data_IF_094295310771
#
_entry.id   IF_094295310771
#
_cell.length_a   1.000
_cell.length_b   1.000
_cell.length_c   1.000
_cell.angle_alpha   90.00
_cell.angle_beta   90.00
_cell.angle_gamma   90.00
#
_symmetry.space_group_name_H-M   'P 1'
#
loop_
_entity.id
_entity.type
_entity.pdbx_description
1 polymer ?
#
# COMPACT_ATOMS: atom_id res chain seq x y z
N UNK A 1 43.73 25.54 20.43
CA UNK A 1 42.06 25.53 20.37
C UNK A 1 41.79 25.43 19.05
N UNK A 2 42.22 26.29 18.25
CA UNK A 2 41.65 26.02 16.30
C UNK A 2 41.69 24.29 16.32
N UNK A 3 42.33 23.47 16.47
CA UNK A 3 42.32 22.33 16.12
C UNK A 3 41.08 21.20 17.05
N UNK A 4 40.85 21.78 17.81
CA UNK A 4 40.03 21.14 18.76
C UNK A 4 38.00 21.39 18.43
N UNK A 5 38.20 23.27 17.79
CA UNK A 5 37.09 23.40 17.07
C UNK A 5 37.18 23.29 15.35
N UNK A 6 37.84 22.72 14.72
CA UNK A 6 38.06 21.94 13.48
C UNK A 6 37.35 20.15 13.87
N UNK A 7 37.97 19.73 14.64
CA UNK A 7 37.20 18.27 15.00
C UNK A 7 36.56 18.36 15.33
N UNK A 8 35.47 19.34 16.20
CA UNK A 8 33.80 19.84 16.60
C UNK A 8 33.09 20.22 15.43
N UNK A 9 33.23 20.66 14.75
CA UNK A 9 32.52 21.00 13.44
C UNK A 9 32.80 20.01 12.36
N UNK A 10 33.44 18.72 12.59
CA UNK A 10 33.86 17.94 11.43
C UNK A 10 32.63 16.63 11.92
N UNK A 11 32.67 16.34 13.66
CA UNK A 11 31.48 15.70 14.13
C UNK A 11 30.42 16.16 14.11
N UNK A 12 29.97 17.50 13.67
CA UNK A 12 28.47 17.49 14.11
C UNK A 12 28.24 18.03 12.22
N UNK A 13 29.11 18.07 11.26
CA UNK A 13 28.94 17.72 10.12
C UNK A 13 28.58 16.14 9.85
N UNK A 14 29.07 15.55 10.43
CA UNK A 14 28.75 13.59 10.24
C UNK A 14 27.66 13.55 10.91
N UNK A 15 27.28 13.91 11.85
CA UNK A 15 25.97 14.01 12.55
C UNK A 15 25.02 14.51 11.83
N UNK A 16 25.13 15.52 10.94
CA UNK A 16 23.86 15.95 9.90
C UNK A 16 23.96 15.52 9.05
N UNK A 17 24.89 14.70 8.40
CA UNK A 17 25.24 14.06 7.02
C UNK A 17 24.57 12.25 7.26
N UNK A 18 24.37 12.26 8.76
CA UNK A 18 23.64 10.35 9.20
C UNK A 18 21.68 11.19 8.55
N UNK A 19 21.56 12.42 8.92
CA UNK A 19 20.03 12.45 8.28
C UNK A 19 19.78 12.47 7.31
N UNK A 20 20.62 12.40 6.34
CA UNK A 20 20.25 12.36 4.58
C UNK A 20 20.33 10.89 4.72
N UNK A 21 20.56 10.14 5.68
CA UNK A 21 20.72 8.04 5.33
C UNK A 21 18.85 8.07 5.52
N UNK A 22 17.84 9.05 5.70
CA UNK A 22 16.48 8.75 6.07
C UNK A 22 15.49 8.80 4.64
N UNK A 23 16.26 8.75 2.81
CA UNK A 23 15.52 8.82 2.14
C UNK A 23 15.41 7.45 1.46
N UNK A 24 16.29 6.83 1.84
CA UNK A 24 16.22 5.21 0.92
C UNK A 24 14.80 4.64 0.56
N UNK A 25 14.10 4.47 1.44
CA UNK A 25 12.28 3.86 1.70
C UNK A 25 11.72 4.92 1.00
N UNK A 26 11.77 6.18 0.65
CA UNK A 26 10.93 6.93 0.00
C UNK A 26 11.23 6.85 -1.02
N UNK A 27 13.09 6.90 -1.33
CA UNK A 27 13.24 6.52 -2.99
C UNK A 27 12.59 5.28 -3.93
N UNK A 28 13.15 4.46 -2.62
CA UNK A 28 11.90 2.80 -3.22
C UNK A 28 11.01 3.10 -3.87
N UNK A 29 9.82 3.26 -2.66
CA UNK A 29 8.23 3.76 -3.09
C UNK A 29 8.68 4.10 -4.60
N UNK A 30 9.29 5.30 -5.13
CA UNK A 30 9.08 6.73 -5.73
C UNK A 30 10.11 5.58 -7.30
N UNK A 31 11.19 4.66 -6.95
CA UNK A 31 11.37 4.02 -7.85
C UNK A 31 10.85 2.89 -8.51
N UNK A 32 10.18 2.23 -7.52
CA UNK A 32 9.55 1.16 -8.07
C UNK A 32 8.26 1.10 -8.84
N UNK A 33 7.73 2.92 -9.04
CA UNK A 33 6.15 3.44 -9.56
C UNK A 33 7.04 3.43 -11.46
N UNK A 34 8.46 3.58 -11.74
CA UNK A 34 8.86 3.84 -12.78
C UNK A 34 9.57 2.90 -13.33
N UNK A 35 9.66 1.72 -12.95
CA UNK A 35 10.24 0.53 -13.74
C UNK A 35 10.98 -0.21 -12.46
N UNK A 36 9.72 -1.67 -12.50
CA UNK A 36 10.30 -2.58 -11.80
C UNK A 36 11.58 -3.19 -12.12
N UNK A 37 12.38 -2.98 -11.31
CA UNK A 37 13.78 -3.99 -12.06
C UNK A 37 13.38 -5.30 -11.16
N UNK A 38 12.96 -6.78 -12.37
CA UNK A 38 12.90 -7.82 -11.97
C UNK A 38 14.06 -8.05 -10.89
N UNK A 39 14.30 -7.58 -10.33
CA UNK A 39 15.87 -8.56 -9.19
C UNK A 39 15.63 -7.08 -7.83
N UNK A 40 14.90 -6.41 -8.01
CA UNK A 40 14.37 -6.08 -6.34
C UNK A 40 13.34 -6.83 -5.61
N UNK A 41 14.26 -7.97 -4.89
CA UNK A 41 13.99 -8.64 -4.07
C UNK A 41 13.45 -8.06 -2.43
N UNK A 42 12.75 -7.00 -2.30
CA UNK A 42 12.20 -6.40 -1.06
C UNK A 42 12.13 -7.83 -0.50
N UNK A 43 12.70 -7.76 1.16
CA UNK A 43 12.26 -8.79 2.19
C UNK A 43 11.74 -8.08 3.09
N UNK A 44 10.70 -7.99 2.83
CA UNK A 44 9.10 -7.94 3.85
C UNK A 44 9.57 -8.52 5.16
N UNK A 45 8.97 -8.53 6.04
CA UNK A 45 8.97 -8.86 7.37
C UNK A 45 7.70 -9.91 7.39
N UNK A 46 7.80 -10.75 6.12
CA UNK A 46 6.37 -11.59 5.48
C UNK A 46 5.72 -12.14 6.65
N UNK A 47 6.22 -12.35 7.79
CA UNK A 47 6.09 -13.24 8.84
C UNK A 47 5.20 -11.98 9.92
N UNK A 48 5.14 -10.92 9.73
CA UNK A 48 4.17 -10.36 10.48
C UNK A 48 2.95 -9.58 9.66
N UNK A 49 3.45 -8.87 8.36
CA UNK A 49 2.18 -9.33 8.19
C UNK A 49 1.53 -10.31 7.68
N UNK A 50 1.66 -11.25 7.37
CA UNK A 50 1.02 -13.14 7.80
C UNK A 50 0.17 -13.01 8.77
N UNK A 51 0.52 -12.87 9.90
CA UNK A 51 -0.16 -12.84 11.33
C UNK A 51 -1.20 -12.06 11.11
N UNK A 52 -0.90 -10.64 10.64
CA UNK A 52 -1.86 -9.88 10.64
C UNK A 52 -3.23 -10.15 9.58
N UNK A 53 -2.50 -10.27 8.88
CA UNK A 53 -3.67 -10.85 7.69
C UNK A 53 -4.47 -12.17 7.62
N UNK A 54 -4.07 -13.07 8.77
CA UNK A 54 -4.66 -14.06 9.28
C UNK A 54 -6.03 -13.93 10.16
N UNK A 55 -5.96 -12.41 10.60
CA UNK A 55 -7.09 -12.05 11.52
C UNK A 55 -8.14 -11.36 11.13
N UNK A 56 -8.07 -11.48 9.44
CA UNK A 56 -9.15 -11.10 8.64
C UNK A 56 -9.84 -12.24 8.12
N UNK A 57 -9.20 -13.70 8.67
CA UNK A 57 -10.37 -15.11 7.99
C UNK A 57 -11.83 -14.85 9.66
N UNK A 58 -12.69 -14.47 8.58
CA UNK A 58 -14.25 -14.55 9.38
C UNK A 58 -15.07 -15.68 8.50
N UNK A 59 -16.41 -15.76 8.63
CA UNK A 59 -16.94 -16.64 8.47
C UNK A 59 -17.78 -15.70 6.93
N UNK A 60 -17.39 -16.96 6.24
CA UNK A 60 -17.13 -16.83 4.45
C UNK A 60 -19.08 -17.36 4.16
N UNK A 61 -19.73 -16.60 3.21
CA UNK A 61 -20.57 -17.24 3.04
C UNK A 61 -20.62 -17.61 0.98
N UNK A 62 -21.25 -18.38 0.56
CA UNK A 62 -20.85 -18.55 -1.27
C UNK A 62 -22.21 -18.10 -1.43
N UNK A 63 -23.37 -17.15 -1.11
CA UNK A 63 -24.00 -16.50 -1.78
C UNK A 63 -23.92 -15.18 -2.99
N UNK A 64 -24.08 -15.07 -3.89
CA UNK A 64 -24.10 -14.11 -4.58
C UNK A 64 -24.81 -13.47 -4.59
N UNK A 65 -24.59 -11.76 -4.24
CA UNK A 65 -25.11 -11.12 -3.77
C UNK A 65 -24.30 -9.83 -3.81
N UNK A 66 -24.48 -9.10 -5.06
CA UNK A 66 -23.09 -8.11 -5.49
C UNK A 66 -23.09 -7.16 -4.48
N UNK A 67 -21.91 -6.69 -3.90
CA UNK A 67 -21.84 -4.98 -3.48
C UNK A 67 -20.88 -4.58 -3.88
N UNK A 68 -20.75 -3.01 -4.15
CA UNK A 68 -19.76 -2.37 -4.67
C UNK A 68 -19.31 -1.68 -3.51
N UNK A 69 -17.77 -1.67 -3.39
CA UNK A 69 -16.81 -1.01 -2.87
C UNK A 69 -16.14 0.60 -3.16
N UNK A 70 -16.01 1.28 -2.40
CA UNK A 70 -15.18 2.66 -2.45
C UNK A 70 -14.39 2.67 -3.22
N UNK A 71 -13.87 1.66 -3.95
CA UNK A 71 -12.63 1.35 -4.20
C UNK A 71 -12.77 1.35 -5.71
N UNK A 72 -14.06 1.10 -6.27
CA UNK A 72 -14.87 0.99 -7.74
C UNK A 72 -14.60 -0.50 -8.13
N UNK A 73 -14.58 -1.73 -6.80
CA UNK A 73 -14.40 -2.82 -6.98
C UNK A 73 -16.31 -3.76 -6.43
N UNK A 74 -16.31 -4.39 -7.66
CA UNK A 74 -17.60 -5.57 -6.87
C UNK A 74 -16.88 -6.74 -6.18
N UNK A 75 -17.82 -6.99 -5.57
CA UNK A 75 -17.17 -7.88 -4.00
C UNK A 75 -18.71 -8.73 -4.54
N UNK A 76 -18.51 -9.94 -4.49
CA UNK A 76 -19.27 -11.28 -4.39
C UNK A 76 -20.36 -11.13 -3.83
N UNK A 77 -20.46 -11.11 -2.49
CA UNK A 77 -21.12 -10.48 -1.34
C UNK A 77 -20.54 -9.61 -0.10
N UNK A 78 -21.44 -9.47 0.42
CA UNK A 78 -20.62 -8.65 1.68
C UNK A 78 -19.67 -9.26 2.79
N UNK A 79 -19.88 -10.74 2.68
CA UNK A 79 -18.65 -11.62 3.35
C UNK A 79 -17.63 -11.13 2.76
N UNK A 80 -17.32 -11.45 1.59
CA UNK A 80 -16.02 -11.25 0.86
C UNK A 80 -15.84 -9.77 0.78
N UNK A 81 -16.47 -8.93 0.54
CA UNK A 81 -16.15 -7.21 1.01
C UNK A 81 -15.63 -7.20 1.99
N UNK A 82 -16.33 -7.24 3.45
CA UNK A 82 -15.80 -7.05 4.84
C UNK A 82 -14.17 -7.81 4.90
N UNK A 83 -14.04 -8.94 4.44
CA UNK A 83 -12.67 -9.56 4.19
C UNK A 83 -11.66 -8.56 3.50
N UNK A 84 -11.69 -8.74 2.34
CA UNK A 84 -11.34 -7.46 1.33
C UNK A 84 -10.63 -6.34 1.74
N UNK A 85 -11.80 -5.41 2.88
CA UNK A 85 -11.86 -4.25 3.72
C UNK A 85 -10.90 -4.19 5.08
N UNK A 86 -10.90 -6.10 5.30
CA UNK A 86 -9.83 -6.09 6.34
C UNK A 86 -8.30 -6.43 5.91
N UNK A 87 -8.02 -7.18 5.09
CA UNK A 87 -6.74 -7.17 4.12
C UNK A 87 -6.48 -5.45 3.70
N UNK A 88 -6.79 -4.98 2.58
CA UNK A 88 -6.63 -3.69 2.43
C UNK A 88 -6.33 -2.63 3.75
N UNK A 89 -6.91 -2.83 4.64
CA UNK A 89 -6.26 -1.89 6.13
C UNK A 89 -4.95 -2.34 6.44
N UNK A 90 -4.33 -3.23 6.78
CA UNK A 90 -3.11 -4.24 7.06
C UNK A 90 -2.29 -3.60 5.82
N UNK A 91 -2.49 -4.23 4.59
CA UNK A 91 -1.83 -3.97 3.47
C UNK A 91 -0.96 -2.04 3.08
N UNK A 92 -2.78 -1.43 2.70
CA UNK A 92 -1.99 -0.66 2.53
C UNK A 92 -2.48 0.77 2.82
N UNK A 93 -2.95 0.55 4.35
CA UNK A 93 -3.45 1.40 5.45
C UNK A 93 -4.61 2.18 5.51
N UNK A 94 -5.75 1.66 4.24
CA UNK A 94 -6.50 2.09 3.26
C UNK A 94 -7.83 1.72 3.97
N UNK A 95 -9.40 2.54 4.46
CA UNK A 95 -10.13 1.81 4.72
C UNK A 95 -11.33 1.87 3.36
N UNK A 96 -11.95 1.35 2.98
CA UNK A 96 -13.09 1.17 1.86
C UNK A 96 -14.85 0.81 2.48
N UNK A 97 -15.65 1.51 1.78
CA UNK A 97 -16.80 1.43 2.09
C UNK A 97 -17.70 0.94 1.19
N UNK A 98 -18.54 0.78 1.53
CA UNK A 98 -19.91 0.33 0.58
C UNK A 98 -20.75 1.47 0.04
N UNK A 99 -20.57 1.65 -1.06
CA UNK A 99 -21.02 2.62 -1.74
C UNK A 99 -22.02 2.28 -3.03
N UNK A 100 -22.57 2.80 -3.40
CA UNK A 100 -23.88 2.20 -4.51
C UNK A 100 -23.38 2.15 -5.64
N UNK A 101 -23.95 0.62 -6.31
CA UNK A 101 -23.96 0.24 -7.41
C UNK A 101 -23.27 0.80 -8.79
N UNK A 102 -24.14 2.08 -8.92
CA UNK A 102 -24.22 3.08 -10.06
C UNK A 102 -22.35 3.34 -10.48
N UNK A 103 -21.75 3.89 -8.50
CA UNK A 103 -20.30 3.98 -8.73
C UNK A 103 -19.26 2.97 -9.71
N UNK A 104 -19.62 2.12 -9.36
CA UNK A 104 -19.17 0.49 -9.75
C UNK A 104 -19.30 0.25 -11.07
N UNK A 105 -20.42 0.79 -12.07
CA UNK A 105 -20.70 0.35 -13.03
C UNK A 105 -20.39 1.65 -14.09
N UNK A 106 -20.31 3.18 -13.06
CA UNK A 106 -19.32 4.18 -13.83
C UNK A 106 -18.25 3.70 -14.19
N UNK A 107 -17.23 3.16 -13.01
CA UNK A 107 -15.80 2.70 -13.29
C UNK A 107 -15.64 1.51 -14.42
N UNK A 108 -16.59 0.82 -14.42
CA UNK A 108 -16.13 -0.37 -15.66
C UNK A 108 -16.58 -0.07 -16.58
N UNK A 109 -17.28 1.06 -16.67
CA UNK A 109 -17.74 1.83 -18.56
C UNK A 109 -16.42 2.73 -18.78
N UNK A 110 -15.84 3.31 -17.94
CA UNK A 110 -14.53 3.75 -18.17
C UNK A 110 -13.56 3.35 -18.46
N UNK A 111 -13.46 1.88 -17.92
CA UNK A 111 -12.91 1.22 -18.03
C UNK A 111 -12.38 0.54 -19.65
N UNK A 112 -13.58 -0.02 -19.93
CA UNK A 112 -13.92 -0.19 -21.46
C UNK A 112 -13.45 0.46 -22.14
N UNK A 113 -14.15 2.09 -22.11
CA UNK A 113 -13.94 2.83 -22.93
C UNK A 113 -12.31 3.04 -23.49
N UNK A 114 -11.55 2.54 -23.15
CA UNK A 114 -10.12 2.39 -23.10
C UNK A 114 -9.35 0.86 -23.62
N UNK A 115 -10.36 0.72 -24.30
CA UNK A 115 -10.05 -1.19 -25.05
C UNK A 115 -9.94 -0.40 -26.50
N UNK A 116 -10.38 0.71 -26.92
CA UNK A 116 -10.25 0.97 -28.55
C UNK A 116 -9.08 1.93 -28.89
N UNK A 117 -8.20 2.42 -28.11
CA UNK A 117 -7.15 3.27 -28.36
C UNK A 117 -5.76 2.64 -28.60
#
# INVERSE_FOLDING_TARGET
MTTLLLAVTAALACSLAAVEALDRDKMLDVVGTVHGNRHIIVKYDDLEEDREERKCYGEFTRDIDPVCGSNGKKYTNLSMFNYRKCMIKIQENTEIQLVDMDFCKDVEMEDMEHIDE
#
